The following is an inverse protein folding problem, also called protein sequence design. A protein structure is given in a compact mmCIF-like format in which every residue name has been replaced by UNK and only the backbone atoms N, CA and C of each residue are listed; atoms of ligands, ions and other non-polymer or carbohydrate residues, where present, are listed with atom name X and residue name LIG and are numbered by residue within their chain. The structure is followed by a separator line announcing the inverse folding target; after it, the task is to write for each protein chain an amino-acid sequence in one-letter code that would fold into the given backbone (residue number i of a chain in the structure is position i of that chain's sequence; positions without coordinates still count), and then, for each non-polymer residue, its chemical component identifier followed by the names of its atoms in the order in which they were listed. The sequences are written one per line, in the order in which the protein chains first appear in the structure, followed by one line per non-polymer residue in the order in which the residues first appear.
data_IF_429913524140
#
_entry.id   IF_429913524140
#
_cell.length_a   1.000
_cell.length_b   1.000
_cell.length_c   1.000
_cell.angle_alpha   90.00
_cell.angle_beta   90.00
_cell.angle_gamma   90.00
#
_symmetry.space_group_name_H-M   'P 1'
#
loop_
_entity.id
_entity.type
_entity.pdbx_description
1 polymer ?
#
# COMPACT_ATOMS: atom_id res chain seq x y z
N UNK A 1 -21.60 20.61 -12.35
CA UNK A 1 -21.88 20.04 -11.89
C UNK A 1 -20.80 20.75 -11.56
N UNK A 2 -20.67 21.31 -11.36
CA UNK A 2 -19.99 21.26 -10.72
C UNK A 2 -19.03 21.07 -9.92
N UNK A 3 -19.67 22.32 -9.14
CA UNK A 3 -19.04 22.14 -8.16
C UNK A 3 -19.86 21.25 -7.22
N UNK A 4 -20.30 21.70 -7.55
CA UNK A 4 -21.08 19.99 -7.05
C UNK A 4 -20.27 19.25 -7.83
N UNK A 5 -19.47 19.33 -8.67
CA UNK A 5 -18.66 17.88 -9.26
C UNK A 5 -17.76 17.56 -7.88
N UNK A 6 -16.72 18.80 -7.44
CA UNK A 6 -16.14 18.63 -6.50
C UNK A 6 -16.87 17.66 -5.32
N UNK A 7 -17.70 18.01 -4.78
CA UNK A 7 -18.18 17.57 -3.62
C UNK A 7 -18.73 15.85 -3.99
N UNK A 8 -19.27 15.50 -5.68
CA UNK A 8 -19.63 14.60 -6.03
C UNK A 8 -18.24 13.23 -5.56
N UNK A 9 -17.10 13.96 -6.40
CA UNK A 9 -16.07 13.39 -5.53
C UNK A 9 -15.86 12.94 -4.61
N UNK A 10 -15.86 13.96 -3.44
CA UNK A 10 -15.73 13.76 -2.21
C UNK A 10 -16.72 12.47 -1.85
N UNK A 11 -17.92 12.35 -2.41
CA UNK A 11 -18.78 11.50 -1.89
C UNK A 11 -18.27 9.95 -2.71
N UNK A 12 -17.42 10.04 -3.84
CA UNK A 12 -18.08 9.02 -4.08
C UNK A 12 -16.42 7.87 -3.84
N UNK A 13 -16.95 6.78 -3.74
CA UNK A 13 -15.85 5.84 -3.03
C UNK A 13 -15.72 6.21 -1.52
N UNK A 14 -16.58 7.00 -0.86
CA UNK A 14 -16.77 7.40 0.48
C UNK A 14 -16.70 5.89 0.99
N UNK A 15 -15.89 5.49 2.39
CA UNK A 15 -16.16 4.59 3.02
C UNK A 15 -17.25 4.56 4.14
N UNK A 16 -17.98 3.43 4.24
CA UNK A 16 -18.70 3.40 5.30
C UNK A 16 -18.71 2.48 6.80
N UNK A 17 -18.21 3.07 7.94
CA UNK A 17 -17.77 2.37 8.73
C UNK A 17 -16.19 2.53 9.26
N UNK A 18 -15.87 3.52 8.42
CA UNK A 18 -14.41 3.86 8.85
C UNK A 18 -14.18 4.86 7.82
N UNK A 19 -13.24 5.73 8.65
CA UNK A 19 -12.93 7.43 7.63
C UNK A 19 -11.74 6.98 6.16
N UNK A 20 -11.99 7.65 5.22
CA UNK A 20 -11.11 7.13 3.97
C UNK A 20 -10.05 7.83 3.89
N UNK A 21 -9.09 8.26 4.90
CA UNK A 21 -7.74 7.92 4.99
C UNK A 21 -7.34 6.34 5.56
N UNK A 22 -7.92 6.39 6.45
CA UNK A 22 -7.47 4.95 7.18
C UNK A 22 -8.16 3.69 6.42
N UNK A 23 -8.86 3.86 5.57
CA UNK A 23 -9.42 2.76 4.38
C UNK A 23 -8.30 2.93 3.28
N UNK A 24 -8.05 3.92 3.41
CA UNK A 24 -7.04 3.71 2.09
C UNK A 24 -5.42 3.40 2.59
N UNK A 25 -4.70 2.94 4.15
CA UNK A 25 -3.77 2.91 4.50
C UNK A 25 -3.98 1.21 4.26
N UNK A 26 -5.48 0.70 4.99
CA UNK A 26 -5.58 -0.62 4.88
C UNK A 26 -5.77 -1.31 3.68
N UNK A 27 -6.27 -0.83 2.70
CA UNK A 27 -6.20 -0.93 1.15
C UNK A 27 -4.86 -0.97 0.44
N UNK A 28 -4.37 0.14 0.96
CA UNK A 28 -3.02 0.30 0.51
C UNK A 28 -2.15 -0.89 0.88
N UNK A 29 -1.82 -1.13 2.14
CA UNK A 29 -1.22 -2.05 3.40
C UNK A 29 -1.85 -3.59 2.38
N UNK A 30 -2.59 -3.93 2.04
CA UNK A 30 -3.38 -5.29 1.78
C UNK A 30 -2.49 -5.47 0.03
N UNK A 31 -2.58 -4.36 -0.65
CA UNK A 31 -2.15 -4.64 -1.92
C UNK A 31 -0.40 -4.73 -1.79
N UNK A 32 0.32 -3.80 -1.58
CA UNK A 32 1.87 -3.64 -1.07
C UNK A 32 2.39 -5.64 -0.42
N UNK A 33 1.38 -5.96 0.35
CA UNK A 33 1.84 -7.21 0.44
C UNK A 33 1.29 -8.61 -0.49
N UNK A 34 0.38 -8.46 -1.26
CA UNK A 34 0.25 -9.08 -2.17
C UNK A 34 1.58 -9.09 -3.47
N UNK A 35 2.10 -7.58 -3.35
CA UNK A 35 3.38 -7.44 -3.59
C UNK A 35 4.16 -8.42 -4.11
N UNK A 36 4.27 -8.60 -2.36
CA UNK A 36 5.96 -9.21 -1.87
C UNK A 36 5.77 -10.42 -2.95
N UNK A 37 5.09 -11.57 -2.62
CA UNK A 37 5.28 -12.79 -3.61
C UNK A 37 5.83 -12.47 -4.96
N UNK A 38 5.28 -11.51 -5.56
CA UNK A 38 5.35 -11.36 -6.59
C UNK A 38 7.06 -11.19 -7.04
N UNK A 39 7.48 -10.39 -6.32
CA UNK A 39 9.17 -9.85 -6.37
C UNK A 39 10.17 -11.32 -5.85
N UNK A 40 9.32 -12.00 -5.08
CA UNK A 40 10.04 -13.39 -5.14
C UNK A 40 9.93 -14.44 -5.87
N UNK A 41 9.00 -13.88 -7.26
CA UNK A 41 9.06 -14.69 -8.29
C UNK A 41 9.58 -14.49 -9.15
N UNK A 42 9.68 -12.99 -9.16
CA UNK A 42 10.88 -12.46 -10.29
C UNK A 42 12.26 -12.42 -9.80
N UNK A 43 12.76 -12.82 -8.12
CA UNK A 43 14.15 -12.96 -7.86
C UNK A 43 14.22 -14.23 -8.37
N UNK A 44 13.61 -15.42 -8.49
CA UNK A 44 13.54 -16.71 -9.10
C UNK A 44 13.21 -17.03 -10.01
N UNK A 45 12.10 -16.03 -11.12
CA UNK A 45 12.67 -15.90 -12.52
C UNK A 45 14.13 -15.61 -13.07
N UNK A 46 15.21 -14.50 -12.11
CA UNK A 46 16.16 -13.97 -12.79
C UNK A 46 17.20 -14.95 -12.97
N UNK A 47 17.24 -16.49 -12.29
CA UNK A 47 18.27 -17.13 -12.27
C UNK A 47 19.59 -17.03 -12.21
N UNK A 48 20.32 -17.20 -13.33
CA UNK A 48 21.53 -17.03 -12.32
C UNK A 48 22.49 -15.32 -12.92
N UNK A 49 21.42 -14.16 -13.19
CA UNK A 49 21.52 -13.28 -14.02
C UNK A 49 21.51 -12.17 -12.18
N UNK A 50 22.91 -11.95 -12.16
CA UNK A 50 23.11 -11.21 -10.75
C UNK A 50 22.46 -9.45 -10.61
N UNK A 51 22.54 -9.15 -11.61
CA UNK A 51 22.45 -7.77 -11.47
C UNK A 51 20.48 -7.49 -11.79
N UNK A 52 19.33 -8.63 -12.58
CA UNK A 52 18.38 -8.69 -12.33
C UNK A 52 18.08 -9.13 -11.17
N UNK A 53 18.50 -10.42 -10.28
CA UNK A 53 18.42 -10.70 -8.81
C UNK A 53 18.47 -9.41 -8.13
N UNK A 54 19.49 -9.00 -7.87
CA UNK A 54 19.63 -7.78 -7.07
C UNK A 54 18.93 -6.60 -7.23
N UNK A 55 18.09 -6.36 -8.19
CA UNK A 55 17.65 -5.28 -8.55
C UNK A 55 16.30 -5.40 -7.97
N UNK A 56 15.58 -6.92 -7.93
CA UNK A 56 14.52 -7.22 -7.55
C UNK A 56 14.60 -7.27 -5.52
N UNK A 57 15.68 -7.80 -5.38
CA UNK A 57 15.89 -7.54 -4.18
C UNK A 57 15.56 -6.49 -3.65
N UNK A 58 16.75 -5.43 -4.35
CA UNK A 58 15.91 -3.91 -3.92
C UNK A 58 14.93 -3.59 -3.71
N UNK A 59 14.26 -3.52 -4.99
CA UNK A 59 12.61 -3.10 -4.84
C UNK A 59 11.61 -3.48 -3.71
N UNK A 60 11.81 -4.93 -3.59
CA UNK A 60 11.26 -5.74 -2.36
C UNK A 60 11.66 -5.21 -0.89
N UNK A 61 12.70 -5.26 -0.69
CA UNK A 61 12.85 -4.17 0.50
C UNK A 61 12.75 -2.97 0.56
N UNK A 62 12.86 -2.01 -0.29
CA UNK A 62 11.88 -0.82 -0.81
C UNK A 62 10.62 -1.07 0.11
N UNK A 63 10.04 -2.24 -0.84
CA UNK A 63 8.68 -1.72 -0.72
C UNK A 63 8.45 -2.68 0.81
N UNK A 64 9.43 -3.72 1.45
CA UNK A 64 8.75 -3.89 2.76
C UNK A 64 9.33 -2.69 4.16
N UNK A 65 9.88 -2.18 3.46
CA UNK A 65 9.62 -0.30 3.92
C UNK A 65 8.72 0.28 4.18
N UNK A 66 7.89 0.77 2.80
CA UNK A 66 6.99 0.93 2.61
C UNK A 66 5.59 0.24 3.22
N UNK A 67 5.71 -0.83 3.32
CA UNK A 67 4.64 -1.69 4.51
C UNK A 67 5.04 -1.19 5.85
N UNK A 68 6.08 -1.33 6.39
CA UNK A 68 6.04 -1.28 8.00
C UNK A 68 5.94 0.43 8.41
N UNK A 69 5.86 1.11 7.55
CA UNK A 69 5.24 2.44 7.35
C UNK A 69 4.18 2.65 7.20
N UNK A 70 3.30 1.97 6.49
CA UNK A 70 2.12 1.78 6.57
C UNK A 70 1.23 1.22 7.96
N UNK A 71 1.66 0.25 8.07
CA UNK A 71 1.77 -0.43 9.38
C UNK A 71 1.92 0.50 10.31
N UNK A 72 2.91 1.34 10.48
CA UNK A 72 3.47 2.16 11.84
C UNK A 72 1.82 3.58 11.89
N UNK A 73 1.81 3.85 10.77
CA UNK A 73 0.72 4.97 10.78
C UNK A 73 -0.69 4.13 11.03
N UNK A 74 -1.21 3.31 10.88
CA UNK A 74 -2.14 2.48 10.97
C UNK A 74 -1.89 2.33 12.74
N UNK A 75 -1.16 1.74 13.09
CA UNK A 75 -1.19 1.98 14.98
C UNK A 75 -1.46 3.11 15.54
N UNK A 76 -0.98 4.29 14.64
CA UNK A 76 -0.91 5.55 15.51
C UNK A 76 -2.56 5.95 15.60
N UNK A 77 -3.34 5.57 14.37
CA UNK A 77 -4.40 6.35 13.99
C UNK A 77 -5.26 5.54 15.43
N UNK A 78 -5.28 4.07 14.92
CA UNK A 78 -5.75 3.27 16.09
C UNK A 78 -6.20 3.86 17.52
N UNK A 79 -4.48 4.05 17.80
CA UNK A 79 -3.94 4.19 19.41
C UNK A 79 -4.87 5.98 19.64
N UNK A 80 -4.74 6.72 18.72
CA UNK A 80 -5.20 7.69 18.86
C UNK A 80 -6.71 8.13 18.67
N UNK A 81 -7.41 6.78 18.26
CA UNK A 81 -8.78 6.99 18.37
C UNK A 81 -9.43 7.20 16.79
N UNK A 82 -8.58 7.67 15.87
CA UNK A 82 -8.78 8.01 14.67
C UNK A 82 -9.03 6.75 13.75
N UNK A 83 -9.12 6.12 14.02
CA UNK A 83 -9.62 4.61 13.29
C UNK A 83 -10.98 4.13 13.18
#
# INVERSE_FOLDING_TARGET
MTMTTDKQYEHLGETQGIEDHDHDLVHELSRRLDCLWRYDQYIANSGSRIELKDFWQGVKSQEQRNIDQIKQLIRQHVQSNCF
#
